data_IF_416758096052
#
_entry.id   IF_416758096052
#
_cell.length_a   1.000
_cell.length_b   1.000
_cell.length_c   1.000
_cell.angle_alpha   90.00
_cell.angle_beta   90.00
_cell.angle_gamma   90.00
#
_symmetry.space_group_name_H-M   'P 1'
#
loop_
_entity.id
_entity.type
_entity.pdbx_description
1 polymer ?
#
# COMPACT_ATOMS: atom_id res chain seq x y z
N UNK A 1 -4.99 -4.16 9.67
CA UNK A 1 -3.88 -3.40 9.50
C UNK A 1 -3.93 -2.79 10.96
N UNK A 2 -2.88 -1.96 11.26
CA UNK A 2 -2.75 -1.14 12.23
C UNK A 2 -2.23 -0.56 12.01
N UNK A 3 -2.39 1.67 12.31
CA UNK A 3 -2.16 2.60 12.06
C UNK A 3 -1.88 3.19 12.84
N UNK A 4 -0.70 4.68 13.01
CA UNK A 4 -0.89 5.41 14.02
C UNK A 4 -0.41 6.96 13.50
N UNK A 5 -0.90 7.75 13.44
CA UNK A 5 0.06 9.31 13.46
C UNK A 5 0.55 10.04 14.40
N UNK A 6 1.86 10.12 13.91
CA UNK A 6 2.88 10.75 15.35
C UNK A 6 3.53 11.88 14.27
N UNK A 7 3.66 13.26 14.92
CA UNK A 7 5.00 14.24 14.12
C UNK A 7 4.83 14.26 12.54
N UNK A 8 3.14 14.28 12.02
CA UNK A 8 3.33 14.38 10.34
C UNK A 8 3.22 13.08 10.02
N UNK A 9 3.72 12.00 10.96
CA UNK A 9 3.95 10.87 10.06
C UNK A 9 2.77 9.77 10.23
N UNK A 10 2.78 8.71 8.85
CA UNK A 10 1.51 7.88 9.03
C UNK A 10 2.68 6.55 9.19
N UNK A 11 2.61 5.57 10.10
CA UNK A 11 2.90 4.95 10.60
C UNK A 11 1.66 3.27 10.30
N UNK A 12 2.11 2.40 9.41
CA UNK A 12 1.08 1.06 9.22
C UNK A 12 1.77 -0.09 9.76
N UNK A 13 1.16 -1.16 9.81
CA UNK A 13 1.58 -2.07 10.57
C UNK A 13 0.57 -3.61 10.36
N UNK A 14 0.81 -4.14 10.05
CA UNK A 14 0.59 -5.19 9.12
C UNK A 14 1.12 -6.36 10.10
N UNK A 15 0.15 -7.81 9.94
CA UNK A 15 -0.39 -9.06 10.31
C UNK A 15 -0.28 -9.78 9.10
N UNK A 16 0.28 -10.52 8.40
CA UNK A 16 -0.24 -11.80 8.10
C UNK A 16 0.31 -13.14 8.54
N UNK A 17 -0.87 -14.07 8.33
CA UNK A 17 -0.91 -15.84 8.65
C UNK A 17 0.31 -15.81 7.60
N UNK A 18 1.10 -17.11 8.11
CA UNK A 18 2.62 -18.13 7.64
C UNK A 18 1.55 -18.72 6.13
N UNK A 19 0.49 -18.83 5.95
CA UNK A 19 -0.06 -19.40 5.34
C UNK A 19 0.02 -18.59 3.99
N UNK A 20 0.30 -17.29 3.78
CA UNK A 20 0.24 -16.58 2.21
C UNK A 20 1.40 -16.84 1.96
N UNK A 21 2.52 -16.83 2.82
CA UNK A 21 4.02 -16.89 2.18
C UNK A 21 3.86 -17.69 1.62
N UNK A 22 4.03 -17.90 0.46
CA UNK A 22 4.37 -19.11 -0.21
C UNK A 22 6.24 -19.20 -0.14
N UNK A 23 6.58 -19.70 1.06
CA UNK A 23 8.03 -20.06 1.08
C UNK A 23 8.28 -20.75 -0.22
N UNK A 24 8.79 -20.47 -1.45
CA UNK A 24 9.16 -21.06 -2.53
C UNK A 24 10.61 -21.72 -1.64
N UNK A 25 10.27 -23.28 -1.19
CA UNK A 25 11.57 -24.31 -1.06
C UNK A 25 11.15 -24.98 0.33
N UNK A 26 10.69 -24.79 0.81
CA UNK A 26 9.90 -25.59 2.37
C UNK A 26 8.87 -26.61 2.06
N UNK A 27 9.27 -28.17 2.03
CA UNK A 27 8.68 -29.21 1.81
C UNK A 27 7.25 -29.42 2.34
N UNK A 28 6.35 -30.23 1.42
CA UNK A 28 4.83 -29.64 1.99
C UNK A 28 4.72 -30.61 3.34
N UNK A 29 5.43 -31.43 3.99
CA UNK A 29 5.51 -31.95 5.25
C UNK A 29 6.05 -31.64 6.51
N UNK A 30 6.52 -30.17 6.35
CA UNK A 30 7.17 -30.04 7.92
C UNK A 30 5.98 -29.34 9.08
N UNK A 31 5.80 -30.52 9.84
CA UNK A 31 4.93 -30.05 10.96
C UNK A 31 5.45 -29.14 11.44
N UNK A 32 5.72 -28.08 11.59
CA UNK A 32 5.73 -26.72 12.55
C UNK A 32 4.71 -26.54 13.17
N UNK A 33 5.22 -26.63 14.36
CA UNK A 33 3.82 -26.31 15.89
C UNK A 33 4.08 -25.22 15.96
N UNK A 34 2.97 -24.23 15.65
CA UNK A 34 2.96 -22.36 15.86
C UNK A 34 2.61 -21.73 14.66
N UNK A 35 1.45 -21.28 14.66
CA UNK A 35 1.36 -20.11 13.71
C UNK A 35 2.23 -18.85 14.22
N UNK A 36 3.18 -18.94 13.38
CA UNK A 36 4.43 -17.46 13.17
C UNK A 36 3.22 -16.47 12.81
N UNK A 37 2.89 -15.63 13.56
CA UNK A 37 2.40 -14.41 12.73
C UNK A 37 3.07 -13.71 12.46
N UNK A 38 3.36 -13.02 10.93
CA UNK A 38 4.09 -12.23 10.62
C UNK A 38 3.91 -10.77 10.60
N UNK A 39 3.89 -9.96 11.87
CA UNK A 39 4.11 -8.77 12.39
C UNK A 39 4.65 -7.75 11.76
N UNK A 40 4.59 -6.54 11.28
CA UNK A 40 5.59 -5.97 10.43
C UNK A 40 5.11 -4.64 10.53
N UNK A 41 5.85 -3.90 10.03
CA UNK A 41 5.79 -1.97 9.69
C UNK A 41 6.14 -2.36 8.02
N UNK A 42 5.42 -0.90 7.54
CA UNK A 42 5.83 -0.74 6.25
C UNK A 42 6.39 0.20 6.53
N UNK A 43 7.44 1.11 5.56
CA UNK A 43 7.77 1.91 6.01
C UNK A 43 6.76 3.33 6.26
N UNK A 44 7.06 4.23 7.78
CA UNK A 44 6.48 5.63 7.63
C UNK A 44 6.48 6.34 6.33
N UNK A 45 5.18 7.18 6.43
CA UNK A 45 4.78 7.35 4.95
C UNK A 45 4.86 9.20 5.63
N UNK A 46 6.07 10.05 5.27
CA UNK A 46 6.46 11.41 5.08
C UNK A 46 6.77 12.26 4.02
N UNK A 47 6.11 13.31 3.88
CA UNK A 47 6.89 13.92 2.43
C UNK A 47 8.35 13.99 2.37
N UNK A 48 9.02 13.83 1.53
CA UNK A 48 10.17 14.41 1.26
C UNK A 48 11.40 13.85 1.46
N UNK A 49 11.29 12.94 2.92
CA UNK A 49 11.95 12.38 3.81
C UNK A 49 12.25 11.49 3.98
N UNK A 50 14.17 10.40 3.67
CA UNK A 50 14.62 9.48 3.73
C UNK A 50 14.88 9.35 5.05
N UNK A 51 14.46 7.92 5.54
CA UNK A 51 14.37 7.82 7.30
C UNK A 51 15.56 6.80 7.17
N UNK A 52 16.72 7.30 8.42
CA UNK A 52 18.03 6.88 8.21
C UNK A 52 17.66 5.24 8.45
N UNK A 53 18.64 4.04 8.84
CA UNK A 53 18.62 2.81 9.61
C UNK A 53 18.46 2.81 10.99
N UNK A 54 19.03 3.89 11.95
CA UNK A 54 19.09 4.37 13.10
C UNK A 54 17.25 4.58 13.29
N UNK A 55 16.94 5.17 12.29
CA UNK A 55 15.33 6.18 12.72
C UNK A 55 14.28 4.69 12.56
N UNK A 56 14.27 4.00 11.78
CA UNK A 56 14.00 2.86 11.43
C UNK A 56 14.14 2.12 12.62
N UNK A 57 14.96 1.87 12.62
CA UNK A 57 15.57 0.61 13.97
C UNK A 57 14.64 1.15 15.27
N UNK A 58 14.98 2.52 15.96
CA UNK A 58 14.65 2.93 16.61
C UNK A 58 12.55 3.09 16.53
N UNK A 59 12.21 3.53 15.58
CA UNK A 59 10.51 3.08 15.08
C UNK A 59 9.89 1.96 15.53
N UNK A 60 10.59 1.12 14.86
CA UNK A 60 10.34 -0.45 15.09
C UNK A 60 10.66 -0.70 16.29
N UNK A 61 11.29 -0.68 17.03
CA UNK A 61 11.58 -0.62 18.98
C UNK A 61 10.38 -0.40 19.43
N UNK A 62 9.87 1.17 18.80
CA UNK A 62 8.90 1.57 19.47
C UNK A 62 7.68 1.08 20.12
N UNK A 63 7.42 1.08 18.48
CA UNK A 63 6.11 -0.18 18.14
C UNK A 63 5.83 -1.51 18.47
N UNK A 64 7.11 -2.34 18.49
CA UNK A 64 7.49 -3.22 19.48
C UNK A 64 7.08 -4.13 17.98
N UNK A 65 7.99 -4.20 16.42
CA UNK A 65 7.55 -4.48 15.37
C UNK A 65 9.21 -4.98 14.97
N UNK A 66 9.82 -6.65 14.78
CA UNK A 66 11.06 -6.61 14.21
C UNK A 66 11.77 -6.35 13.04
N UNK A 67 10.18 -6.31 12.35
CA UNK A 67 10.34 -6.45 10.86
C UNK A 67 9.96 -5.08 9.94
N UNK A 68 10.64 -4.26 8.55
CA UNK A 68 9.96 -3.46 7.70
C UNK A 68 9.36 -5.20 6.99
N UNK A 69 8.40 -4.24 5.90
CA UNK A 69 8.05 -5.41 4.63
C UNK A 69 7.76 -4.30 3.90
N UNK A 70 8.07 -4.69 2.68
CA UNK A 70 7.60 -4.03 1.06
C UNK A 70 8.45 -2.80 1.12
N UNK A 71 9.95 -2.90 1.56
CA UNK A 71 11.12 -1.96 1.19
C UNK A 71 11.28 -1.78 -0.11
N UNK A 72 11.07 -0.63 -1.21
CA UNK A 72 11.62 -0.85 -2.26
C UNK A 72 13.10 -0.63 -2.22
N UNK A 73 13.47 -1.75 -2.82
CA UNK A 73 15.13 -1.83 -3.11
C UNK A 73 15.83 -0.36 -3.42
N UNK A 74 15.18 0.60 -4.44
CA UNK A 74 15.93 1.89 -4.72
C UNK A 74 15.46 2.74 -2.82
N UNK A 75 15.09 2.59 -2.48
CA UNK A 75 15.15 3.22 -0.63
C UNK A 75 16.40 2.52 -0.37
N UNK A 76 16.49 1.22 -0.04
CA UNK A 76 17.52 0.53 0.27
C UNK A 76 19.19 1.04 -0.11
N UNK A 77 19.22 1.16 -1.41
CA UNK A 77 20.69 1.89 -2.17
C UNK A 77 21.26 3.04 -1.63
N UNK A 78 19.92 4.16 -1.04
CA UNK A 78 20.22 5.60 -0.51
C UNK A 78 20.36 5.18 0.94
N UNK A 79 19.92 4.41 1.42
CA UNK A 79 21.20 4.28 2.78
C UNK A 79 22.27 4.16 3.15
N UNK A 80 22.68 4.58 4.34
CA UNK A 80 23.95 3.83 4.63
C UNK A 80 24.33 2.52 4.51
N UNK A 81 24.36 1.85 4.01
CA UNK A 81 24.63 0.29 4.19
C UNK A 81 25.53 -0.36 5.52
N UNK A 82 26.07 0.50 5.65
CA UNK A 82 26.84 0.26 6.61
C UNK A 82 26.22 0.02 8.36
N UNK A 83 25.55 1.18 8.23
CA UNK A 83 24.61 1.38 9.69
C UNK A 83 23.56 0.19 8.75
N UNK A 84 22.86 0.00 8.18
CA UNK A 84 21.48 -0.63 7.63
C UNK A 84 22.23 -2.45 8.05
N UNK A 85 23.61 -2.53 7.13
CA UNK A 85 23.87 -4.34 7.95
C UNK A 85 24.05 -4.50 9.23
N UNK A 86 24.88 -3.06 10.14
CA UNK A 86 24.38 -3.40 11.63
C UNK A 86 23.33 -3.36 12.30
N UNK A 87 22.10 -2.96 11.95
CA UNK A 87 20.63 -2.68 12.83
C UNK A 87 20.18 -3.94 12.28
N UNK A 88 19.91 -4.47 10.93
CA UNK A 88 19.28 -5.64 10.44
C UNK A 88 19.57 -6.28 9.16
N UNK A 89 18.85 -7.17 9.34
CA UNK A 89 18.95 -8.57 8.14
C UNK A 89 17.84 -8.28 6.95
N UNK A 90 18.80 -8.13 5.60
CA UNK A 90 18.01 -8.05 4.52
C UNK A 90 17.84 -9.09 3.76
N UNK A 91 16.53 -9.81 3.15
CA UNK A 91 16.03 -10.74 2.88
C UNK A 91 15.06 -10.46 1.14
N UNK A 92 15.46 -10.30 0.18
CA UNK A 92 14.73 -10.66 -0.87
C UNK A 92 13.36 -11.07 -0.93
N UNK A 93 12.23 -10.28 -1.45
CA UNK A 93 11.02 -10.45 -1.32
C UNK A 93 10.14 -11.14 -2.31
N UNK A 94 10.72 -12.20 -2.89
CA UNK A 94 10.25 -12.30 -4.67
C UNK A 94 8.35 -12.61 -4.94
N UNK A 95 8.18 -12.22 -5.72
CA UNK A 95 6.77 -12.18 -5.86
C UNK A 95 6.24 -10.96 -5.94
N UNK A 96 7.01 -9.90 -5.25
CA UNK A 96 6.68 -8.60 -4.38
C UNK A 96 7.22 -7.20 -5.39
N UNK A 97 7.32 -7.81 -6.90
CA UNK A 97 7.64 -6.66 -7.47
C UNK A 97 6.56 -5.64 -7.86
N UNK A 98 7.11 -4.16 -7.95
CA UNK A 98 6.24 -3.20 -8.68
C UNK A 98 6.28 -2.92 -9.71
N UNK A 99 4.59 -2.62 -10.41
CA UNK A 99 5.00 -2.34 -11.92
C UNK A 99 5.36 -1.02 -12.05
N UNK A 100 6.57 -0.39 -12.55
CA UNK A 100 7.14 1.11 -12.26
C UNK A 100 7.04 1.23 -14.02
N UNK A 101 6.13 2.73 -13.96
CA UNK A 101 5.92 3.25 -15.48
C UNK A 101 6.90 4.97 -15.65
N UNK A 102 7.05 4.76 -16.27
CA UNK A 102 7.68 6.35 -16.41
C UNK A 102 6.36 7.16 -16.70
N UNK A 103 6.21 7.72 -16.26
CA UNK A 103 5.14 8.92 -16.20
C UNK A 103 4.87 9.84 -17.81
N UNK A 104 5.85 10.24 -18.47
CA UNK A 104 5.63 10.30 -20.00
C UNK A 104 4.74 9.49 -20.64
N UNK A 105 5.38 8.10 -20.15
CA UNK A 105 4.82 6.70 -21.38
C UNK A 105 3.19 6.71 -21.47
N UNK A 106 3.03 6.55 -19.51
CA UNK A 106 1.47 7.18 -19.39
C UNK A 106 0.63 8.37 -19.88
N UNK A 107 1.42 9.52 -19.70
CA UNK A 107 0.55 10.47 -20.16
C UNK A 107 0.53 10.29 -21.82
N UNK A 108 1.44 9.88 -22.33
CA UNK A 108 1.47 10.06 -24.31
C UNK A 108 1.26 8.59 -24.84
N UNK A 109 1.04 7.49 -23.91
CA UNK A 109 0.66 6.36 -24.09
C UNK A 109 1.20 5.90 -25.64
N UNK A 110 2.50 6.18 -26.00
CA UNK A 110 3.02 5.93 -27.23
C UNK A 110 2.94 4.41 -27.73
N UNK A 111 3.10 4.04 -29.23
CA UNK A 111 3.33 2.76 -29.83
C UNK A 111 2.52 1.93 -29.52
N UNK A 112 2.56 0.45 -29.57
CA UNK A 112 1.51 -0.59 -29.95
C UNK A 112 0.92 -0.99 -28.19
N UNK A 113 2.03 -1.12 -28.29
CA UNK A 113 1.46 -1.94 -26.13
C UNK A 113 0.49 -1.30 -26.06
N UNK A 114 0.58 0.36 -25.99
CA UNK A 114 -0.62 1.22 -25.10
C UNK A 114 -1.80 0.97 -25.89
N UNK A 115 -2.33 0.65 -27.51
CA UNK A 115 -3.63 0.96 -28.03
C UNK A 115 -4.72 0.87 -27.25
N UNK A 116 -4.66 -0.45 -26.81
CA UNK A 116 -6.20 -0.45 -25.98
C UNK A 116 -6.11 0.45 -25.09
N UNK A 117 -5.29 0.86 -24.39
CA UNK A 117 -5.77 2.02 -23.58
C UNK A 117 -6.07 3.45 -23.48
N UNK A 118 -5.55 3.56 -24.94
CA UNK A 118 -6.11 4.82 -25.79
C UNK A 118 -7.52 4.54 -26.45
N UNK A 119 -7.70 3.10 -26.56
CA UNK A 119 -9.21 2.86 -27.33
C UNK A 119 -10.21 3.07 -26.32
N UNK A 120 -10.04 2.44 -25.03
CA UNK A 120 -10.57 2.89 -23.45
C UNK A 120 -10.71 4.36 -23.15
N UNK A 121 -9.61 5.09 -23.41
CA UNK A 121 -9.86 6.41 -23.00
C UNK A 121 -10.11 7.04 -24.50
N UNK A 122 -10.11 6.94 -25.20
CA UNK A 122 -11.23 7.54 -26.24
C UNK A 122 -12.95 7.30 -26.65
N UNK A 123 -12.86 5.80 -25.97
CA UNK A 123 -14.09 5.63 -25.63
C UNK A 123 -14.80 6.22 -24.22
N UNK A 124 -14.18 6.43 -22.97
CA UNK A 124 -14.29 6.92 -21.88
C UNK A 124 -14.91 8.55 -22.96
N UNK A 125 -14.04 9.17 -23.53
CA UNK A 125 -13.69 10.64 -23.31
C UNK A 125 -15.42 10.84 -24.45
N UNK A 126 -15.99 9.94 -25.30
CA UNK A 126 -16.75 10.07 -26.29
C UNK A 126 -18.03 9.70 -25.70
N UNK A 127 -18.28 8.71 -24.53
CA UNK A 127 -19.65 8.38 -23.64
C UNK A 127 -19.90 9.30 -22.52
N UNK A 128 -18.73 9.69 -21.92
CA UNK A 128 -18.98 10.29 -20.70
C UNK A 128 -17.79 12.06 -20.71
N UNK A 129 -16.98 12.16 -20.92
CA UNK A 129 -16.42 13.35 -20.53
C UNK A 129 -17.09 14.50 -21.83
N UNK A 130 -17.13 14.39 -22.95
CA UNK A 130 -17.95 14.85 -23.85
C UNK A 130 -19.15 15.13 -23.95
N UNK A 131 -20.14 14.53 -22.84
CA UNK A 131 -21.56 14.84 -22.52
C UNK A 131 -21.88 15.43 -21.60
N UNK A 132 -20.94 16.05 -20.49
CA UNK A 132 -20.62 16.44 -19.12
C UNK A 132 -21.19 15.35 -17.95
N UNK A 133 -20.95 14.34 -18.10
CA UNK A 133 -21.61 13.18 -17.07
C UNK A 133 -20.33 12.87 -16.19
N UNK A 134 -19.55 13.35 -16.54
CA UNK A 134 -18.20 13.12 -15.51
C UNK A 134 -17.32 14.50 -14.98
N UNK A 135 -17.08 14.51 -14.11
CA UNK A 135 -16.53 15.71 -13.54
C UNK A 135 -15.57 15.21 -12.39
N UNK A 136 -14.34 15.51 -12.43
CA UNK A 136 -12.86 15.23 -11.82
C UNK A 136 -12.92 16.89 -10.73
N UNK A 137 -12.75 16.25 -9.42
CA UNK A 137 -12.27 17.28 -8.44
C UNK A 137 -11.63 16.87 -7.57
N UNK A 138 -11.17 17.55 -6.42
CA UNK A 138 -10.62 16.83 -5.56
C UNK A 138 -11.29 16.69 -4.44
N UNK A 139 -10.68 15.47 -3.57
CA UNK A 139 -11.41 15.01 -2.43
C UNK A 139 -11.42 15.94 -1.19
N UNK A 140 -12.23 16.71 -0.54
CA UNK A 140 -11.82 17.60 0.34
C UNK A 140 -12.62 17.07 1.41
N UNK A 141 -12.41 17.56 2.62
CA UNK A 141 -13.20 17.32 3.83
C UNK A 141 -14.73 17.29 4.19
N UNK A 142 -15.34 17.96 3.37
CA UNK A 142 -17.20 18.02 3.03
C UNK A 142 -17.43 16.88 2.21
N UNK A 143 -16.41 16.19 1.33
CA UNK A 143 -16.77 14.92 0.10
C UNK A 143 -16.71 13.35 1.57
N UNK A 144 -16.10 13.76 2.58
CA UNK A 144 -15.13 12.18 2.98
C UNK A 144 -16.92 11.61 3.38
N UNK A 145 -18.05 11.97 3.39
CA UNK A 145 -19.27 11.26 3.77
C UNK A 145 -19.45 11.08 2.48
N UNK A 146 -19.69 10.83 1.41
CA UNK A 146 -19.88 11.11 0.26
C UNK A 146 -19.41 9.45 0.06
N UNK A 147 -17.86 9.73 0.03
CA UNK A 147 -16.70 8.86 0.10
C UNK A 147 -17.46 7.35 0.37
N UNK A 148 -16.97 7.45 2.02
CA UNK A 148 -17.48 6.36 2.36
C UNK A 148 -19.06 5.73 2.26
N UNK A 149 -20.15 6.28 1.89
CA UNK A 149 -21.17 6.30 1.01
C UNK A 149 -21.07 4.94 -0.12
N UNK A 150 -20.19 5.33 -1.09
CA UNK A 150 -19.74 4.77 -2.17
C UNK A 150 -19.17 3.90 -2.05
N UNK A 151 -17.98 3.91 -0.90
CA UNK A 151 -17.39 2.28 -0.28
C UNK A 151 -18.35 1.55 0.12
N UNK A 152 -19.22 1.78 0.50
CA UNK A 152 -20.30 0.89 1.03
C UNK A 152 -21.18 0.22 0.34
N UNK A 153 -21.40 1.23 -0.51
CA UNK A 153 -22.08 0.71 -2.13
C UNK A 153 -21.61 -0.47 -2.43
N UNK A 154 -20.21 -0.43 -2.73
CA UNK A 154 -18.77 -1.01 -3.51
C UNK A 154 -19.14 -1.90 -2.80
N UNK A 155 -18.70 -1.87 -1.57
CA UNK A 155 -18.61 -3.13 -0.72
C UNK A 155 -19.37 -4.42 -0.38
N UNK A 156 -20.65 -3.70 -0.42
CA UNK A 156 -22.19 -4.81 -0.72
C UNK A 156 -21.86 -5.41 -1.83
N UNK A 157 -21.54 -4.95 -2.89
CA UNK A 157 -21.37 -5.45 -4.24
C UNK A 157 -20.18 -6.63 -4.65
N UNK A 158 -19.07 -6.50 -3.67
CA UNK A 158 -18.27 -7.23 -3.74
C UNK A 158 -17.76 -8.40 -2.86
N UNK A 159 -18.58 -8.41 -1.84
CA UNK A 159 -19.26 -8.92 -0.53
C UNK A 159 -17.18 -8.97 0.12
N UNK A 160 -17.53 -7.25 0.46
CA UNK A 160 -16.26 -7.24 1.12
C UNK A 160 -15.98 -7.52 2.45
N UNK A 161 -17.29 -8.05 3.00
CA UNK A 161 -17.68 -8.24 4.85
C UNK A 161 -17.70 -10.24 4.85
N UNK A 162 -17.77 -10.76 3.33
CA UNK A 162 -18.05 -12.20 3.62
C UNK A 162 -16.83 -13.03 4.13
N UNK A 163 -15.63 -12.45 3.86
CA UNK A 163 -14.54 -13.09 4.85
C UNK A 163 -13.77 -12.05 5.69
N UNK A 164 -13.89 -11.92 7.06
CA UNK A 164 -13.31 -10.65 7.45
C UNK A 164 -11.85 -10.59 7.26
N UNK A 165 -11.22 -12.21 7.03
CA UNK A 165 -9.54 -12.25 7.11
C UNK A 165 -9.28 -12.15 5.72
N UNK A 166 -10.24 -11.20 4.65
CA UNK A 166 -9.74 -11.06 3.47
C UNK A 166 -9.32 -9.34 3.44
N UNK A 167 -8.59 -9.89 2.17
CA UNK A 167 -7.84 -8.40 1.75
C UNK A 167 -8.21 -7.09 1.86
N UNK A 168 -9.45 -7.63 1.37
CA UNK A 168 -10.75 -6.25 0.89
C UNK A 168 -11.55 -5.73 2.22
N UNK A 169 -11.85 -6.63 3.34
CA UNK A 169 -12.10 -6.19 4.73
C UNK A 169 -10.84 -4.89 4.89
N UNK A 170 -9.62 -5.41 5.12
CA UNK A 170 -8.55 -4.63 5.19
C UNK A 170 -8.14 -3.45 4.60
N UNK A 171 -8.76 -3.20 2.88
CA UNK A 171 -8.29 -2.95 2.63
C UNK A 171 -9.52 -1.66 2.86
N UNK A 172 -11.13 -1.57 2.80
CA UNK A 172 -12.07 -0.95 3.12
C UNK A 172 -11.80 -0.26 4.55
N UNK A 173 -11.13 -1.01 5.34
CA UNK A 173 -10.71 -0.23 6.65
C UNK A 173 -9.62 0.67 6.79
N UNK A 174 -8.52 0.25 5.77
CA UNK A 174 -7.62 1.34 5.29
C UNK A 174 -7.95 2.58 4.80
N UNK A 175 -9.15 2.54 3.43
CA UNK A 175 -9.50 3.79 3.24
C UNK A 175 -10.63 4.07 4.18
N UNK A 176 -11.46 4.22 5.11
CA UNK A 176 -12.17 4.19 5.82
C UNK A 176 -11.33 5.15 6.53
N UNK A 177 -10.55 5.15 7.58
CA UNK A 177 -9.38 5.40 8.10
C UNK A 177 -8.48 6.62 7.52
N UNK A 178 -7.95 6.65 5.96
CA UNK A 178 -7.30 7.30 5.34
C UNK A 178 -8.43 8.92 5.58
N UNK A 179 -9.61 8.21 4.87
CA UNK A 179 -10.50 9.77 4.89
C UNK A 179 -11.00 10.04 6.14
N UNK A 180 -11.18 9.30 7.06
CA UNK A 180 -11.28 10.63 8.50
C UNK A 180 -10.85 11.03 9.12
N UNK A 181 -9.52 10.88 8.78
CA UNK A 181 -7.79 11.44 8.70
C UNK A 181 -7.44 12.43 7.66
N UNK A 182 -8.22 12.89 6.87
CA UNK A 182 -7.19 13.21 5.62
C UNK A 182 -7.06 15.21 6.01
N UNK A 183 -7.87 15.48 7.00
CA UNK A 183 -6.65 16.82 7.69
C UNK A 183 -5.63 16.52 8.13
N UNK A 184 -5.59 15.55 8.93
CA UNK A 184 -3.92 15.23 9.63
C UNK A 184 -3.05 14.65 8.72
N UNK A 185 -3.78 14.22 7.65
CA UNK A 185 -2.40 13.69 6.94
C UNK A 185 -2.06 14.95 5.99
N UNK A 186 -0.75 15.54 6.05
CA UNK A 186 -0.36 16.78 5.39
C UNK A 186 0.11 16.18 3.68
N UNK A 187 -0.93 15.74 2.94
CA UNK A 187 -1.13 15.58 1.78
C UNK A 187 -0.13 16.51 0.51
#
# INVERSE_FOLDING_TARGET
>A
AYYTIEEGKLFIAGEMEEGDILLQGVPPNSTMPHRVTNRHLILPLAQGRLFSPAELHRHAERFGFERYWRVPADYIERLDHSELEALFDLEEQMGYEDYIYLTEDLIHLKGNKYSKKRNLINQFTREYLRKDRVEVEEILAKDVTDCLQFLEIWCEQHDCDADPESDLACEKNAVITALENMERLEW
#
